data_IF_581965588054
#
_entry.id   IF_581965588054
#
_cell.length_a   1.000
_cell.length_b   1.000
_cell.length_c   1.000
_cell.angle_alpha   90.00
_cell.angle_beta   90.00
_cell.angle_gamma   90.00
#
_symmetry.space_group_name_H-M   'P 1'
#
loop_
_entity.id
_entity.type
_entity.pdbx_description
1 polymer ?
#
# COMPACT_ATOMS: atom_id res chain seq x y z
N UNK A 1 1.31 -3.99 26.92
CA UNK A 1 1.66 -2.42 26.71
C UNK A 1 2.37 -1.74 25.32
N UNK A 2 2.07 -0.76 24.68
CA UNK A 2 2.77 -0.45 23.50
C UNK A 2 3.62 0.45 24.74
N UNK A 3 5.15 0.26 23.94
CA UNK A 3 6.45 1.44 24.32
C UNK A 3 6.63 2.47 23.49
N UNK A 4 7.02 3.35 24.28
CA UNK A 4 7.33 4.99 24.02
C UNK A 4 8.74 4.63 23.31
N UNK A 5 9.02 5.19 22.08
CA UNK A 5 9.58 5.63 20.93
C UNK A 5 10.43 6.63 21.47
N UNK A 6 11.89 5.88 21.93
CA UNK A 6 12.95 7.28 22.50
C UNK A 6 14.04 7.66 21.77
N UNK A 7 14.40 8.79 21.41
CA UNK A 7 15.56 9.43 20.88
C UNK A 7 16.20 9.83 21.72
N UNK A 8 18.20 9.69 20.99
CA UNK A 8 19.09 10.18 22.21
C UNK A 8 19.10 11.65 22.16
N UNK A 9 19.75 12.24 22.81
CA UNK A 9 20.49 13.16 22.99
C UNK A 9 20.66 13.87 21.80
N UNK A 10 21.47 13.01 20.87
CA UNK A 10 21.92 13.94 19.42
C UNK A 10 20.49 13.67 18.47
N UNK A 11 19.41 12.77 18.48
CA UNK A 11 18.37 12.58 18.08
C UNK A 11 18.76 11.15 17.28
N UNK A 12 19.39 10.23 17.58
CA UNK A 12 18.86 9.14 17.40
C UNK A 12 18.36 7.77 17.88
N UNK A 13 17.67 7.12 17.42
CA UNK A 13 16.44 6.12 17.52
C UNK A 13 17.31 5.23 19.09
N UNK A 14 16.79 4.92 19.86
CA UNK A 14 17.08 4.24 21.08
C UNK A 14 16.00 2.97 20.97
N UNK A 15 16.35 2.19 22.09
CA UNK A 15 15.54 0.89 22.39
C UNK A 15 13.88 1.90 22.91
N UNK A 16 12.21 1.37 22.77
CA UNK A 16 11.21 1.67 23.37
C UNK A 16 11.39 1.64 25.10
N UNK A 17 11.02 2.51 25.32
CA UNK A 17 10.48 2.24 26.76
C UNK A 17 9.40 2.06 27.43
N UNK A 18 9.26 1.73 28.81
CA UNK A 18 7.59 1.74 29.47
C UNK A 18 7.58 3.12 29.25
N UNK A 19 6.22 3.07 29.11
CA UNK A 19 5.41 4.26 29.42
C UNK A 19 5.69 5.33 30.80
N UNK A 20 5.79 4.42 31.67
CA UNK A 20 5.89 4.79 33.28
C UNK A 20 7.62 5.27 32.83
N UNK A 21 8.53 4.95 32.51
CA UNK A 21 9.71 5.53 32.66
C UNK A 21 9.30 6.73 32.02
N UNK A 22 9.47 6.75 30.74
CA UNK A 22 8.94 8.12 29.77
C UNK A 22 8.30 8.95 30.90
N UNK A 23 7.38 9.14 31.11
CA UNK A 23 6.47 9.96 31.86
C UNK A 23 7.64 10.57 33.52
N UNK A 24 8.33 9.19 34.26
CA UNK A 24 9.01 9.66 34.79
C UNK A 24 10.37 10.81 34.74
N UNK A 25 11.00 10.65 33.21
CA UNK A 25 12.00 11.70 32.87
C UNK A 25 11.40 12.73 32.37
N UNK A 26 9.84 12.51 31.51
CA UNK A 26 9.43 14.10 31.03
C UNK A 26 9.09 14.99 32.29
N UNK A 27 8.86 14.44 33.85
CA UNK A 27 8.56 15.12 34.89
C UNK A 27 9.74 15.56 35.22
N UNK A 28 11.08 14.80 35.40
CA UNK A 28 12.35 14.84 36.11
C UNK A 28 13.34 16.02 35.26
N UNK A 29 12.54 16.75 34.03
CA UNK A 29 13.48 17.13 32.93
C UNK A 29 14.26 17.13 32.10
N UNK A 30 14.28 15.42 32.55
CA UNK A 30 15.40 14.51 31.62
C UNK A 30 15.01 14.02 30.03
N UNK A 31 14.24 14.59 29.68
CA UNK A 31 13.35 13.99 28.40
C UNK A 31 12.44 15.42 27.71
N UNK A 32 12.22 15.86 26.65
CA UNK A 32 11.36 16.47 25.79
C UNK A 32 10.24 16.01 25.13
N UNK A 33 9.12 16.19 24.98
CA UNK A 33 8.20 15.39 23.96
C UNK A 33 8.91 16.32 22.56
N UNK A 34 8.98 14.96 21.59
CA UNK A 34 8.94 14.71 20.23
C UNK A 34 7.80 15.23 19.19
N UNK A 35 7.63 15.62 18.15
CA UNK A 35 7.07 15.53 17.21
C UNK A 35 7.44 14.66 15.82
N UNK A 36 6.47 13.82 15.38
CA UNK A 36 7.57 12.29 14.29
C UNK A 36 6.13 12.68 13.26
N UNK A 37 6.82 12.29 12.04
CA UNK A 37 5.63 12.17 10.78
C UNK A 37 4.59 10.98 11.08
N UNK A 38 4.74 10.40 12.17
CA UNK A 38 3.61 9.00 12.30
C UNK A 38 2.39 9.66 13.72
N UNK A 39 2.94 11.10 14.04
CA UNK A 39 1.86 11.73 15.20
C UNK A 39 2.20 10.95 16.32
N UNK A 40 3.02 9.89 16.43
CA UNK A 40 3.26 9.07 17.57
C UNK A 40 3.92 9.89 18.72
N UNK A 41 3.55 9.83 19.58
CA UNK A 41 4.34 10.41 20.91
C UNK A 41 5.84 9.76 21.39
N UNK A 42 6.51 10.32 21.57
CA UNK A 42 7.85 9.76 21.37
C UNK A 42 8.60 11.10 22.31
N UNK A 43 10.07 10.60 22.94
CA UNK A 43 10.38 11.54 23.53
C UNK A 43 12.02 11.23 23.19
N UNK A 44 12.76 12.67 23.42
CA UNK A 44 14.06 12.19 23.52
C UNK A 44 14.45 13.32 24.73
N UNK A 45 15.83 12.24 24.78
CA UNK A 45 16.58 12.36 26.34
C UNK A 45 17.51 13.85 25.91
N UNK A 46 17.54 14.58 27.14
CA UNK A 46 18.28 15.81 27.24
C UNK A 46 19.97 15.45 27.63
N UNK A 47 19.75 14.17 28.49
CA UNK A 47 21.56 13.74 28.71
C UNK A 47 22.01 12.74 27.67
N UNK A 48 23.52 12.59 28.24
CA UNK A 48 24.00 11.39 27.16
C UNK A 48 23.64 10.04 27.69
N UNK A 49 23.64 8.91 26.86
CA UNK A 49 23.43 7.76 27.15
C UNK A 49 24.04 6.74 25.98
N UNK A 50 24.08 5.79 26.54
CA UNK A 50 24.69 4.53 25.63
C UNK A 50 23.76 4.22 24.38
N UNK A 51 23.83 3.97 23.26
CA UNK A 51 23.07 3.92 22.18
C UNK A 51 22.77 2.16 21.80
N UNK A 52 23.03 0.98 22.87
CA UNK A 52 23.29 -0.01 22.57
C UNK A 52 21.60 -0.45 22.09
N UNK A 53 21.38 -1.20 21.10
CA UNK A 53 20.13 -1.37 20.36
C UNK A 53 20.35 -2.92 20.16
N UNK A 54 19.08 -3.58 20.17
CA UNK A 54 18.92 -5.15 19.52
C UNK A 54 18.19 -5.16 18.71
N UNK A 55 18.46 -6.24 17.78
CA UNK A 55 17.70 -6.86 16.80
C UNK A 55 15.96 -6.34 16.64
N UNK A 56 15.16 -5.82 16.15
CA UNK A 56 13.71 -5.59 15.86
C UNK A 56 13.18 -6.21 14.90
N UNK A 57 12.61 -7.46 14.41
CA UNK A 57 11.60 -7.73 13.59
C UNK A 57 10.47 -7.44 13.23
N UNK A 58 9.66 -6.98 12.08
CA UNK A 58 8.12 -6.64 12.19
C UNK A 58 7.89 -7.49 11.07
N UNK A 59 6.12 -7.42 11.48
CA UNK A 59 5.67 -8.28 10.74
C UNK A 59 4.64 -7.75 10.22
N UNK A 60 3.99 -7.77 8.97
CA UNK A 60 3.07 -7.28 8.15
C UNK A 60 2.32 -8.35 7.64
N UNK A 61 1.15 -8.74 8.52
CA UNK A 61 -0.28 -9.47 8.44
C UNK A 61 -1.53 -8.49 6.95
N UNK A 62 -1.30 -9.01 5.38
CA UNK A 62 -1.73 -8.39 4.64
C UNK A 62 -3.86 -9.34 5.04
N UNK A 63 -4.48 -8.20 4.96
CA UNK A 63 -6.16 -8.98 5.11
C UNK A 63 -6.72 -7.69 4.03
N UNK A 64 -8.05 -7.56 4.05
CA UNK A 64 -9.34 -7.52 2.69
C UNK A 64 -9.17 -5.83 2.84
N UNK A 65 -9.17 -5.95 4.36
CA UNK A 65 -9.93 -4.40 5.05
C UNK A 65 -9.42 -3.97 5.67
N UNK A 66 -7.86 -4.63 5.95
CA UNK A 66 -7.01 -3.83 7.25
C UNK A 66 -5.84 -4.69 7.15
N UNK A 67 -4.87 -4.45 7.43
CA UNK A 67 -3.17 -5.03 6.76
C UNK A 67 -2.70 -4.71 8.89
N UNK A 68 -2.74 -6.07 9.54
CA UNK A 68 -2.09 -6.01 10.59
C UNK A 68 -0.63 -5.54 10.65
N UNK A 69 0.13 -5.07 11.61
CA UNK A 69 1.07 -4.37 11.66
C UNK A 69 1.84 -4.56 12.63
N UNK A 70 2.67 -5.54 13.25
CA UNK A 70 3.66 -5.38 14.76
C UNK A 70 5.23 -5.41 14.38
N UNK A 71 5.39 -4.99 15.45
CA UNK A 71 6.77 -4.61 15.67
C UNK A 71 7.13 -5.15 17.03
N UNK A 72 8.14 -6.22 16.79
CA UNK A 72 8.74 -6.91 17.90
C UNK A 72 10.15 -7.22 18.59
N UNK A 73 10.53 -6.77 19.34
CA UNK A 73 12.09 -7.32 20.02
C UNK A 73 11.85 -9.12 20.76
N UNK A 74 13.05 -9.74 20.84
CA UNK A 74 12.96 -10.92 21.40
C UNK A 74 12.43 -10.87 22.88
N UNK A 75 12.29 -9.88 23.83
CA UNK A 75 11.75 -10.01 24.84
C UNK A 75 10.45 -9.33 24.96
N UNK A 76 9.77 -8.30 24.01
CA UNK A 76 8.42 -7.62 23.71
C UNK A 76 7.84 -6.91 22.66
N UNK A 77 6.77 -7.29 22.47
CA UNK A 77 5.93 -6.24 21.97
C UNK A 77 6.02 -4.65 21.95
N UNK A 78 6.87 -4.20 20.62
CA UNK A 78 7.21 -2.82 21.08
C UNK A 78 5.87 -1.86 20.30
N UNK A 79 5.05 -2.08 19.57
CA UNK A 79 4.52 -1.62 18.83
C UNK A 79 3.59 -2.54 17.99
N UNK A 80 1.75 -2.31 17.78
CA UNK A 80 0.90 -3.08 17.00
C UNK A 80 -0.12 -1.78 16.15
N UNK A 81 -0.75 -2.15 15.42
CA UNK A 81 -1.70 -0.82 14.64
C UNK A 81 -2.19 -1.88 13.32
N UNK A 82 -3.36 -2.03 13.32
CA UNK A 82 -4.34 -1.68 12.03
C UNK A 82 -4.24 -0.63 11.54
N UNK A 83 -3.42 -0.87 9.52
CA UNK A 83 -3.88 -0.28 8.49
C UNK A 83 -5.33 -0.42 8.07
N UNK A 84 -5.87 0.73 7.93
CA UNK A 84 -7.13 1.09 7.28
C UNK A 84 -7.02 0.54 5.95
N UNK A 85 -7.86 -0.46 5.38
CA UNK A 85 -7.09 -0.08 3.56
C UNK A 85 -8.54 0.27 3.17
N UNK A 86 -8.81 0.93 1.49
CA UNK A 86 -9.99 1.35 1.47
C UNK A 86 -10.76 0.67 0.58
N UNK A 87 -10.79 -0.50 0.54
CA UNK A 87 -10.96 -1.85 -0.08
C UNK A 87 -12.13 -1.37 -0.71
N UNK A 88 -13.19 -1.18 0.12
CA UNK A 88 -14.54 -0.61 -0.19
C UNK A 88 -14.45 0.39 -1.41
N UNK A 89 -14.18 1.29 -0.87
CA UNK A 89 -14.13 2.35 -1.68
C UNK A 89 -13.56 2.66 -2.99
N UNK A 90 -12.60 1.69 -3.05
CA UNK A 90 -11.99 1.09 -4.23
C UNK A 90 -12.64 0.38 -5.33
N UNK A 91 -13.22 -0.96 -4.42
CA UNK A 91 -14.18 -2.15 -5.39
C UNK A 91 -15.09 -1.11 -5.89
N UNK A 92 -16.18 -0.34 -4.87
CA UNK A 92 -17.04 0.34 -5.79
C UNK A 92 -16.90 1.11 -7.00
N UNK A 93 -15.39 2.13 -6.89
CA UNK A 93 -15.29 3.09 -7.13
C UNK A 93 -15.37 2.19 -9.48
N UNK A 94 -14.37 0.71 -9.34
CA UNK A 94 -14.25 0.10 -10.19
C UNK A 94 -15.12 -0.68 -10.89
N UNK A 95 -15.94 -0.67 -9.67
CA UNK A 95 -17.43 -1.46 -10.69
C UNK A 95 -18.49 -0.15 -11.25
N UNK A 96 -18.23 0.72 -10.69
CA UNK A 96 -18.86 1.94 -11.34
C UNK A 96 -18.66 2.58 -12.90
N UNK A 97 -17.13 2.46 -12.61
CA UNK A 97 -16.08 2.42 -13.70
C UNK A 97 -16.82 1.53 -15.19
N UNK A 98 -16.66 0.39 -14.84
CA UNK A 98 -16.89 -0.64 -15.52
C UNK A 98 -18.20 -0.88 -16.03
N UNK A 99 -19.17 -0.44 -15.13
CA UNK A 99 -21.05 -0.35 -15.73
C UNK A 99 -20.92 0.93 -16.53
N UNK A 100 -20.11 1.92 -16.05
CA UNK A 100 -20.50 3.21 -17.20
C UNK A 100 -19.28 2.85 -18.77
N UNK A 101 -18.11 2.49 -18.29
CA UNK A 101 -17.87 1.85 -19.73
C UNK A 101 -18.63 0.51 -20.83
N UNK A 102 -19.21 -0.02 -19.82
CA UNK A 102 -20.17 -0.68 -20.33
C UNK A 102 -21.38 -0.62 -21.65
N UNK A 103 -22.14 0.72 -20.54
CA UNK A 103 -23.08 1.57 -20.89
C UNK A 103 -22.81 2.49 -22.48
N UNK A 104 -21.09 2.97 -22.38
CA UNK A 104 -20.65 3.70 -23.26
C UNK A 104 -20.87 2.40 -24.83
N UNK A 105 -20.13 1.71 -24.18
CA UNK A 105 -19.58 0.43 -25.60
C UNK A 105 -21.48 0.44 -26.11
N UNK A 106 -22.39 0.14 -25.11
CA UNK A 106 -23.67 -0.66 -24.96
C UNK A 106 -24.22 0.47 -26.12
N UNK A 107 -24.35 1.93 -25.89
CA UNK A 107 -25.03 3.09 -27.07
C UNK A 107 -23.96 3.01 -28.13
N UNK A 108 -23.06 2.44 -28.21
CA UNK A 108 -22.30 2.69 -29.59
C UNK A 108 -22.70 1.69 -30.66
N UNK A 109 -23.92 0.37 -29.68
CA UNK A 109 -23.97 -1.00 -30.93
C UNK A 109 -25.21 -0.31 -31.40
N UNK A 110 -25.51 -0.51 -32.83
CA UNK A 110 -26.87 -0.24 -33.36
C UNK A 110 -27.27 -1.72 -33.57
N UNK A 111 -28.00 -2.19 -32.59
CA UNK A 111 -28.67 -3.62 -32.73
C UNK A 111 -29.95 -3.66 -33.27
N UNK A 112 -30.37 -3.01 -34.02
CA UNK A 112 -30.99 -3.01 -35.66
C UNK A 112 -30.48 -4.33 -36.33
N UNK A 113 -28.99 -3.57 -36.59
CA UNK A 113 -28.40 -4.52 -37.24
C UNK A 113 -27.91 -5.96 -37.20
N UNK A 114 -28.05 -6.56 -38.18
CA UNK A 114 -26.97 -8.22 -38.25
C UNK A 114 -25.91 -8.36 -37.56
N UNK A 115 -25.35 -9.16 -36.32
CA UNK A 115 -24.06 -9.18 -35.39
C UNK A 115 -22.92 -8.77 -36.49
N UNK A 116 -22.38 -9.36 -37.05
CA UNK A 116 -21.87 -8.72 -37.86
C UNK A 116 -21.40 -7.59 -38.58
N UNK A 117 -22.35 -6.77 -38.53
CA UNK A 117 -22.32 -5.24 -39.17
C UNK A 117 -22.63 -4.36 -37.77
N UNK A 118 -23.01 -5.07 -36.50
CA UNK A 118 -22.98 -4.00 -35.25
C UNK A 118 -21.66 -4.06 -35.14
N UNK A 119 -20.97 -2.44 -34.61
CA UNK A 119 -19.76 -1.99 -34.54
C UNK A 119 -19.14 -2.01 -33.49
N UNK A 120 -19.36 -3.50 -33.46
CA UNK A 120 -18.56 -4.27 -32.09
C UNK A 120 -16.82 -4.51 -32.17
N UNK A 121 -16.53 -4.01 -33.43
CA UNK A 121 -14.83 -4.30 -34.13
C UNK A 121 -14.78 -3.25 -35.13
N UNK A 122 -14.88 -1.99 -35.14
CA UNK A 122 -15.35 -1.42 -36.00
C UNK A 122 -13.31 -0.47 -35.58
N UNK A 123 -12.44 -0.99 -36.38
CA UNK A 123 -11.37 -0.38 -36.30
C UNK A 123 -11.00 0.91 -36.00
N UNK A 124 -10.01 1.59 -35.02
CA UNK A 124 -10.53 2.92 -34.78
C UNK A 124 -8.82 3.74 -36.03
N UNK A 125 -8.30 2.83 -35.83
CA UNK A 125 -6.83 2.88 -36.89
C UNK A 125 -6.73 1.38 -37.56
N UNK A 126 -6.23 1.75 -38.90
CA UNK A 126 -5.57 0.61 -39.68
C UNK A 126 -4.45 -0.27 -39.06
N UNK A 127 -4.70 -0.54 -37.89
CA UNK A 127 -3.16 -1.08 -36.63
C UNK A 127 -3.39 -2.08 -36.37
N UNK A 128 -4.53 -3.01 -37.06
CA UNK A 128 -5.19 -4.57 -36.62
C UNK A 128 -4.65 -5.13 -38.27
N UNK A 129 -3.89 -5.50 -38.75
CA UNK A 129 -3.51 -6.52 -39.43
C UNK A 129 -4.88 -7.64 -39.16
N UNK A 130 -5.48 -8.05 -40.38
CA UNK A 130 -5.94 -9.41 -40.07
C UNK A 130 -4.86 -10.15 -40.19
N UNK A 131 -4.49 -11.39 -39.55
CA UNK A 131 -3.79 -12.19 -40.41
C UNK A 131 -4.68 -12.84 -41.52
N UNK A 132 -3.50 -12.36 -42.99
CA UNK A 132 -4.46 -12.88 -44.44
C UNK A 132 -3.69 -14.50 -44.18
N UNK A 133 -4.40 -15.17 -43.74
CA UNK A 133 -4.23 -17.02 -43.89
C UNK A 133 -4.45 -17.05 -45.29
N UNK A 134 -3.75 -16.37 -46.27
CA UNK A 134 -3.20 -17.26 -47.83
C UNK A 134 -1.65 -16.57 -48.02
N UNK A 135 -1.04 -17.45 -47.49
CA UNK A 135 0.53 -17.55 -48.30
C UNK A 135 0.49 -18.70 -49.11
N UNK A 136 -0.16 -18.42 -50.53
CA UNK A 136 -0.10 -19.45 -51.45
C UNK A 136 1.46 -19.54 -51.74
N UNK A 137 1.64 -21.19 -51.38
CA UNK A 137 3.25 -21.54 -51.25
C UNK A 137 2.99 -21.90 -52.66
N UNK A 138 3.94 -21.07 -53.80
CA UNK A 138 4.45 -21.79 -55.42
C UNK A 138 5.48 -23.20 -55.08
N UNK A 139 5.20 -23.86 -55.76
CA UNK A 139 5.81 -25.05 -55.22
C UNK A 139 7.41 -24.43 -56.23
N UNK A 140 8.50 -25.17 -55.99
CA UNK A 140 9.87 -25.06 -56.60
C UNK A 140 9.76 -26.13 -57.85
N UNK A 141 9.63 -25.82 -58.75
CA UNK A 141 10.08 -26.98 -59.83
C UNK A 141 11.77 -27.56 -60.01
N UNK A 142 11.58 -28.90 -60.03
CA UNK A 142 12.38 -30.15 -59.98
C UNK A 142 13.71 -29.53 -60.53
#
# INVERSE_FOLDING_TARGET
>A
MLRVPVLSKSGKPLMPTKPSRARRWLRDGKAKVVHNDLECFAIQLTFETQENTQPIAMGIDPGKCYSGIGVQSSLFTLWMGHLVLPFKTVKERMELRRVMRRARRGRRINRKLPYSKRCHRQARFDNRSKANSHRQFEPISS
#
